data_IF_502437559595
#
_entry.id   IF_502437559595
#
_cell.length_a   1.000
_cell.length_b   1.000
_cell.length_c   1.000
_cell.angle_alpha   90.00
_cell.angle_beta   90.00
_cell.angle_gamma   90.00
#
_symmetry.space_group_name_H-M   'P 1'
#
loop_
_entity.id
_entity.type
_entity.pdbx_description
1 polymer ?
#
# COMPACT_ATOMS: atom_id res chain seq x y z
N UNK A 1 3.24 -7.08 -21.99
CA UNK A 1 3.17 -5.88 -21.01
C UNK A 1 2.19 -5.07 -20.72
N UNK A 2 1.50 -4.47 -19.46
CA UNK A 2 0.71 -3.90 -19.56
C UNK A 2 1.32 -2.39 -18.99
N UNK A 3 0.73 -1.25 -20.06
CA UNK A 3 1.46 0.14 -20.00
C UNK A 3 1.08 0.65 -18.60
N UNK A 4 2.17 1.25 -18.04
CA UNK A 4 2.30 1.51 -16.55
C UNK A 4 1.49 2.51 -16.32
N UNK A 5 0.52 3.31 -17.82
CA UNK A 5 -0.34 4.68 -17.46
C UNK A 5 -1.76 4.01 -16.97
N UNK A 6 -1.93 2.68 -16.77
CA UNK A 6 -2.94 2.63 -16.24
C UNK A 6 -4.08 3.24 -15.67
N UNK A 7 -4.97 3.89 -16.01
CA UNK A 7 -5.90 4.55 -15.15
C UNK A 7 -6.32 3.45 -14.37
N UNK A 8 -7.15 2.99 -12.92
CA UNK A 8 -7.38 2.06 -12.01
C UNK A 8 -6.87 2.72 -11.16
N UNK A 9 -7.13 1.92 -10.00
CA UNK A 9 -7.34 1.84 -7.92
C UNK A 9 -6.38 1.40 -7.96
N UNK A 10 -5.87 1.52 -7.05
CA UNK A 10 -4.75 0.87 -6.17
C UNK A 10 -5.07 0.60 -4.78
N UNK A 11 -4.46 -1.13 -4.53
CA UNK A 11 -5.15 -1.62 -3.14
C UNK A 11 -3.70 -1.74 -2.42
N UNK A 12 -3.78 -1.04 -1.46
CA UNK A 12 -2.68 -0.92 -0.51
C UNK A 12 -2.83 -1.97 1.18
N UNK A 13 -2.09 -2.42 1.33
CA UNK A 13 -1.92 -3.64 2.01
C UNK A 13 -0.86 -3.43 3.22
N UNK A 14 -0.81 -3.43 4.50
CA UNK A 14 -0.28 -3.79 5.69
C UNK A 14 -0.68 -5.17 6.16
N UNK A 15 0.92 -6.06 5.85
CA UNK A 15 0.71 -7.33 5.92
C UNK A 15 0.90 -7.34 7.36
N UNK A 16 0.03 -7.85 8.46
CA UNK A 16 0.23 -8.31 9.67
C UNK A 16 0.46 -9.63 9.71
N UNK A 17 0.64 -10.37 10.75
CA UNK A 17 0.17 -11.75 11.26
C UNK A 17 -1.01 -12.42 11.49
N UNK A 18 -2.04 -11.96 11.93
CA UNK A 18 -2.94 -12.50 12.13
C UNK A 18 -4.71 -11.44 10.85
N UNK A 19 -3.85 -10.43 10.43
CA UNK A 19 -4.70 -9.18 9.99
C UNK A 19 -4.17 -8.58 8.72
N UNK A 20 -4.64 -8.53 7.54
CA UNK A 20 -3.96 -7.44 6.79
C UNK A 20 -5.04 -6.22 6.82
N UNK A 21 -4.54 -4.69 6.86
CA UNK A 21 -4.93 -3.04 6.57
C UNK A 21 -5.11 -3.56 5.34
N UNK A 22 -6.29 -2.94 4.98
CA UNK A 22 -6.76 -2.80 3.57
C UNK A 22 -7.07 -0.80 3.53
N UNK A 23 -6.44 -0.74 2.59
CA UNK A 23 -6.59 0.58 1.48
C UNK A 23 -7.28 0.99 0.10
N UNK A 24 -7.86 1.62 -0.38
CA UNK A 24 -7.63 2.05 -2.07
C UNK A 24 -7.72 3.25 -2.50
N UNK A 25 -7.26 3.52 -3.38
CA UNK A 25 -7.92 4.67 -4.24
C UNK A 25 -8.77 4.74 -5.15
N UNK A 26 -9.52 6.27 -5.96
CA UNK A 26 -9.77 6.19 -6.85
C UNK A 26 -8.88 5.86 -8.23
N UNK A 27 -9.06 5.79 -9.55
CA UNK A 27 -8.46 5.93 -10.44
C UNK A 27 -8.00 7.04 -10.77
N UNK A 28 -8.04 8.11 -10.16
CA UNK A 28 -7.29 9.44 -10.64
C UNK A 28 -6.15 9.63 -9.51
N UNK A 29 -6.07 8.76 -8.53
CA UNK A 29 -5.48 8.35 -7.32
C UNK A 29 -5.57 9.76 -6.28
N UNK A 30 -6.35 10.67 -6.19
CA UNK A 30 -6.75 11.53 -5.69
C UNK A 30 -7.32 11.52 -4.17
N UNK A 31 -8.65 10.17 -4.00
CA UNK A 31 -9.28 10.09 -3.13
C UNK A 31 -8.70 8.90 -2.69
N UNK A 32 -8.72 8.53 -1.26
CA UNK A 32 -7.96 7.75 -0.66
C UNK A 32 -9.16 6.97 0.74
N UNK A 33 -9.38 5.87 0.53
CA UNK A 33 -10.19 5.05 1.40
C UNK A 33 -9.87 3.86 2.11
N UNK A 34 -10.07 3.96 3.10
CA UNK A 34 -9.63 2.68 4.43
C UNK A 34 -11.20 1.49 3.65
N UNK A 35 -9.90 0.29 3.26
CA UNK A 35 -11.44 -1.25 3.62
C UNK A 35 -11.25 -1.81 4.62
N UNK A 36 -12.36 -2.38 4.76
CA UNK A 36 -12.24 -3.58 6.01
C UNK A 36 -11.19 -4.41 6.14
N UNK A 37 -10.49 -4.51 7.19
CA UNK A 37 -9.37 -5.26 7.11
C UNK A 37 -9.70 -7.11 6.48
N UNK A 38 -8.53 -7.78 5.91
CA UNK A 38 -8.55 -9.16 6.13
C UNK A 38 -8.02 -9.64 6.88
N UNK A 39 -9.02 -10.81 7.56
CA UNK A 39 -8.91 -11.88 8.52
C UNK A 39 -8.04 -12.83 8.29
N UNK A 40 -6.47 -12.82 7.91
CA UNK A 40 -6.06 -14.07 7.67
C UNK A 40 -6.23 -15.74 7.72
N UNK A 41 -6.44 -16.13 6.98
CA UNK A 41 -6.61 -17.40 7.24
C UNK A 41 -5.92 -18.37 5.90
N UNK A 42 -6.32 -19.18 5.27
CA UNK A 42 -5.16 -19.70 3.63
C UNK A 42 -5.16 -18.69 2.72
N UNK A 43 -3.84 -19.08 2.39
CA UNK A 43 -3.61 -18.12 0.94
C UNK A 43 -5.26 -18.10 -0.12
N UNK A 44 -5.89 -19.14 -0.06
CA UNK A 44 -6.99 -19.55 -1.44
C UNK A 44 -8.01 -18.35 -0.67
N UNK A 45 -8.43 -18.25 0.38
CA UNK A 45 -9.32 -17.62 1.16
C UNK A 45 -9.14 -15.80 1.04
N UNK A 46 -7.73 -15.76 1.56
CA UNK A 46 -7.56 -14.49 1.75
C UNK A 46 -7.59 -14.10 0.15
N UNK A 47 -7.50 -14.60 -0.72
CA UNK A 47 -7.42 -13.81 -2.29
C UNK A 47 -8.72 -13.68 -2.70
N UNK A 48 -9.73 -14.85 -2.47
CA UNK A 48 -11.09 -14.57 -2.62
C UNK A 48 -11.95 -13.26 -1.92
N UNK A 49 -11.12 -12.84 -1.09
CA UNK A 49 -11.54 -11.64 -0.03
C UNK A 49 -10.95 -10.37 -1.05
N UNK A 50 -9.72 -10.51 -1.30
CA UNK A 50 -8.94 -9.35 -2.05
C UNK A 50 -9.97 -9.30 -3.30
N UNK A 51 -9.73 -10.52 -3.81
CA UNK A 51 -10.51 -10.37 -5.71
C UNK A 51 -12.03 -9.51 -5.28
N UNK A 52 -12.79 -9.01 -4.47
CA UNK A 52 -13.70 -8.65 -4.02
C UNK A 52 -13.46 -7.36 -4.84
N UNK A 53 -12.42 -6.71 -3.73
CA UNK A 53 -12.06 -5.30 -4.07
C UNK A 53 -11.43 -5.29 -5.31
N UNK A 54 -10.66 -5.82 -5.74
CA UNK A 54 -9.77 -6.18 -7.13
C UNK A 54 -11.14 -6.03 -8.31
N UNK A 55 -12.08 -6.59 -8.47
CA UNK A 55 -13.15 -6.28 -9.11
C UNK A 55 -13.93 -5.08 -8.97
N UNK A 56 -14.14 -5.11 -7.95
CA UNK A 56 -15.04 -3.50 -7.64
C UNK A 56 -14.37 -2.37 -7.94
N UNK A 57 -13.06 -2.24 -7.61
CA UNK A 57 -12.22 -0.91 -7.82
C UNK A 57 -11.70 -1.04 -9.03
N UNK A 58 -11.90 -2.01 -9.97
CA UNK A 58 -10.93 -2.28 -11.34
C UNK A 58 -9.49 -2.08 -10.79
N UNK A 59 -9.33 -2.66 -9.91
CA UNK A 59 -7.50 -2.48 -9.05
C UNK A 59 -6.66 -2.89 -10.27
N UNK A 60 -5.63 -2.17 -10.70
CA UNK A 60 -4.99 -2.17 -11.46
C UNK A 60 -3.17 -2.85 -10.42
N UNK A 61 -3.36 -2.62 -9.40
CA UNK A 61 -1.79 -3.35 -8.58
C UNK A 61 -1.93 -2.90 -6.97
N UNK A 62 -0.98 -3.60 -6.31
CA UNK A 62 -0.85 -3.58 -4.73
C UNK A 62 -0.05 -2.91 -4.63
N UNK A 63 0.00 -2.21 -3.54
CA UNK A 63 0.74 -1.56 -2.68
C UNK A 63 1.37 -2.26 -1.29
N UNK A 64 2.54 -2.41 -1.01
CA UNK A 64 2.73 -3.56 0.42
C UNK A 64 3.70 -2.54 0.65
N UNK A 65 3.50 -2.40 2.34
CA UNK A 65 3.83 -2.11 3.45
C UNK A 65 5.34 -2.92 3.91
N UNK A 66 6.42 -2.63 4.05
CA UNK A 66 7.75 -3.20 4.50
C UNK A 66 8.28 -2.51 5.76
N UNK A 67 8.01 -3.11 6.89
CA UNK A 67 8.23 -2.83 8.13
C UNK A 67 9.80 -2.79 8.40
N UNK A 68 10.47 -1.90 8.46
CA UNK A 68 11.68 -1.75 9.03
C UNK A 68 12.05 -1.33 10.32
N UNK A 69 13.27 -2.74 10.78
CA UNK A 69 13.49 -1.32 12.67
C UNK A 69 14.09 -0.31 12.40
N UNK A 70 14.29 0.07 13.94
CA UNK A 70 14.70 1.52 14.11
C UNK A 70 15.95 2.00 13.51
N UNK A 71 16.99 1.24 12.88
CA UNK A 71 17.90 1.35 12.13
C UNK A 71 17.65 1.74 10.22
N UNK A 72 16.46 1.44 9.73
CA UNK A 72 16.31 1.15 8.50
C UNK A 72 16.83 -0.05 7.94
N UNK A 73 17.05 -1.26 9.10
CA UNK A 73 17.32 -2.64 8.46
C UNK A 73 16.30 -3.64 8.07
N UNK A 74 16.57 -4.10 7.60
CA UNK A 74 15.32 -5.39 7.02
C UNK A 74 15.35 -6.45 8.05
N UNK A 75 13.98 -6.84 8.48
CA UNK A 75 13.72 -7.82 9.34
C UNK A 75 12.80 -8.92 8.93
N UNK A 76 12.91 -9.95 10.20
CA UNK A 76 12.04 -10.85 9.79
C UNK A 76 10.84 -10.81 9.17
N UNK A 77 9.89 -10.09 9.71
CA UNK A 77 8.88 -9.49 9.47
C UNK A 77 8.68 -8.72 7.70
N UNK A 78 9.71 -7.53 7.56
CA UNK A 78 10.27 -6.92 6.38
C UNK A 78 9.81 -8.51 5.18
N UNK A 79 10.50 -9.35 5.64
CA UNK A 79 11.14 -10.54 4.39
C UNK A 79 9.21 -10.97 4.54
N UNK A 80 8.57 -11.55 5.29
CA UNK A 80 7.57 -11.97 5.57
C UNK A 80 6.70 -11.53 4.78
N UNK A 81 6.44 -10.17 4.53
CA UNK A 81 5.59 -9.12 3.79
C UNK A 81 5.90 -9.26 2.82
N UNK A 82 7.38 -9.13 2.27
CA UNK A 82 7.60 -9.15 0.63
C UNK A 82 6.89 -10.49 0.31
N UNK A 83 7.40 -12.15 1.29
CA UNK A 83 7.38 -13.27 0.27
C UNK A 83 5.75 -13.51 0.01
N UNK A 84 4.84 -12.83 0.96
CA UNK A 84 3.33 -12.79 1.21
C UNK A 84 3.01 -11.80 -0.38
N UNK A 85 3.28 -10.61 0.07
CA UNK A 85 2.99 -9.56 -0.81
C UNK A 85 3.00 -10.55 -2.48
N UNK A 86 4.49 -11.13 -2.73
CA UNK A 86 4.50 -11.47 -3.87
C UNK A 86 3.84 -12.39 -4.46
N UNK A 87 3.70 -13.89 -3.16
CA UNK A 87 2.96 -14.41 -3.80
C UNK A 87 1.12 -14.36 -4.05
N UNK A 88 0.50 -12.78 -3.37
CA UNK A 88 -0.56 -12.23 -3.53
C UNK A 88 -0.57 -11.79 -4.99
N UNK A 89 0.60 -11.02 -5.22
CA UNK A 89 0.85 -10.31 -6.43
C UNK A 89 1.02 -11.10 -7.99
N UNK A 90 1.24 -12.30 -7.37
CA UNK A 90 1.37 -13.58 -8.58
C UNK A 90 -0.07 -14.52 -8.44
N UNK A 91 -0.41 -14.69 -7.73
CA UNK A 91 -1.80 -15.43 -7.74
C UNK A 91 -2.55 -14.25 -8.14
N UNK A 92 -2.79 -13.21 -8.14
CA UNK A 92 -3.97 -11.96 -8.90
C UNK A 92 -3.57 -11.67 -10.18
N UNK A 93 -2.47 -11.63 -10.47
CA UNK A 93 -1.97 -11.16 -11.76
C UNK A 93 -1.67 -9.67 -11.75
N UNK A 94 -1.33 -9.13 -10.22
CA UNK A 94 -0.91 -7.52 -10.33
C UNK A 94 0.21 -7.14 -10.07
N UNK A 95 0.74 -6.20 -10.91
CA UNK A 95 1.70 -5.36 -10.32
C UNK A 95 1.93 -5.12 -8.66
N UNK A 96 3.04 -5.03 -8.27
CA UNK A 96 3.38 -4.81 -7.26
C UNK A 96 4.79 -3.89 -6.73
N UNK A 97 4.16 -2.88 -5.83
CA UNK A 97 5.12 -1.82 -5.23
C UNK A 97 5.16 -2.12 -3.42
N UNK A 98 6.55 -1.17 -3.40
CA UNK A 98 6.96 -1.33 -2.14
C UNK A 98 7.32 -0.37 -1.47
N UNK A 99 6.32 -0.12 0.34
CA UNK A 99 6.55 0.93 0.48
C UNK A 99 7.36 0.82 2.11
N UNK A 100 8.60 1.46 1.95
CA UNK A 100 9.40 0.99 3.77
C UNK A 100 8.39 2.22 4.63
N UNK A 101 8.09 1.31 5.73
CA UNK A 101 7.41 2.26 7.14
C UNK A 101 8.30 3.49 7.64
N UNK A 102 8.28 4.38 7.05
CA UNK A 102 9.05 5.33 7.86
C UNK A 102 8.41 6.09 9.12
N UNK A 103 9.77 6.22 10.18
CA UNK A 103 9.22 6.80 11.84
C UNK A 103 8.59 7.93 11.46
N UNK A 104 8.74 8.90 10.41
CA UNK A 104 7.67 9.99 10.29
C UNK A 104 6.10 10.08 10.05
N UNK A 105 6.20 8.68 8.84
CA UNK A 105 4.92 8.33 8.87
C UNK A 105 4.39 7.71 10.19
N UNK A 106 4.84 7.08 11.15
CA UNK A 106 4.28 6.67 12.12
C UNK A 106 3.87 8.06 13.03
N UNK A 107 4.80 9.34 12.80
CA UNK A 107 4.25 10.60 13.55
C UNK A 107 2.74 11.31 12.54
N UNK A 108 2.51 10.41 11.46
CA UNK A 108 1.28 10.71 11.13
C UNK A 108 -0.04 9.94 11.63
N UNK A 109 0.28 8.74 12.13
CA UNK A 109 -0.07 7.64 12.84
C UNK A 109 -1.15 8.59 14.19
N UNK A 110 -0.06 9.45 14.68
CA UNK A 110 -0.48 10.46 15.82
C UNK A 110 -1.51 11.39 15.64
N UNK A 111 -1.02 11.86 13.99
CA UNK A 111 -2.15 12.82 13.58
C UNK A 111 -3.26 12.61 13.39
N UNK A 112 -3.84 11.24 13.37
CA UNK A 112 -5.17 10.92 12.79
C UNK A 112 -5.65 10.05 14.05
N UNK A 113 -5.29 10.00 15.36
CA UNK A 113 -5.41 10.32 16.67
C UNK A 113 -5.62 8.72 16.87
N UNK A 114 -4.84 7.67 16.37
CA UNK A 114 -5.18 6.17 16.40
C UNK A 114 -4.55 5.83 17.43
N UNK A 115 -4.01 6.49 18.55
CA UNK A 115 -3.46 5.86 20.39
C UNK A 115 -4.81 5.45 21.09
N UNK A 116 -5.83 5.85 20.69
CA UNK A 116 -7.19 5.48 21.61
C UNK A 116 -8.37 4.95 20.69
N UNK A 117 -8.27 4.21 19.67
CA UNK A 117 -9.08 3.64 19.01
C UNK A 117 -8.89 1.84 19.27
N UNK A 118 -9.94 1.57 20.34
CA UNK A 118 -9.96 -0.16 20.58
C UNK A 118 -11.37 -0.56 19.79
N UNK A 119 -12.29 0.08 19.16
CA UNK A 119 -13.39 -0.58 18.07
C UNK A 119 -12.66 -1.20 16.63
N UNK A 120 -11.80 -0.51 16.35
CA UNK A 120 -10.95 -1.81 15.29
C UNK A 120 -11.21 -0.60 14.00
N UNK A 121 -11.60 0.06 13.88
CA UNK A 121 -11.80 1.29 12.73
C UNK A 121 -10.42 1.18 12.45
N UNK A 122 -9.63 1.22 13.54
CA UNK A 122 -8.36 1.87 12.66
C UNK A 122 -7.23 0.59 12.21
N UNK A 123 -7.84 -0.50 11.64
CA UNK A 123 -7.58 -1.86 11.60
C UNK A 123 -6.45 -1.73 9.91
N UNK A 124 -6.92 -0.34 9.33
CA UNK A 124 -6.72 -0.28 7.87
C UNK A 124 -5.96 1.06 7.73
N UNK A 125 -5.55 1.73 9.15
CA UNK A 125 -5.09 3.37 8.43
C UNK A 125 -4.03 3.01 8.25
N UNK A 126 -3.08 2.12 8.58
CA UNK A 126 -1.69 1.99 8.46
C UNK A 126 -1.29 1.69 6.68
N UNK A 127 -2.08 1.15 6.33
CA UNK A 127 -2.68 0.72 4.64
C UNK A 127 -2.98 2.32 3.70
N UNK A 128 -4.09 2.77 4.29
CA UNK A 128 -4.03 4.23 4.00
C UNK A 128 -3.29 5.13 4.30
N UNK A 129 -2.42 5.26 5.04
CA UNK A 129 -1.18 6.08 4.83
C UNK A 129 0.27 5.82 3.90
N UNK A 130 0.06 4.19 3.89
CA UNK A 130 1.41 3.29 2.97
C UNK A 130 1.04 4.01 1.42
N UNK A 131 -0.28 3.97 1.12
CA UNK A 131 -1.22 4.14 -0.18
C UNK A 131 -0.84 5.61 -0.38
N UNK A 132 -1.22 6.93 0.69
CA UNK A 132 -0.59 8.43 0.49
C UNK A 132 1.03 8.54 0.35
N UNK A 133 1.70 7.69 1.09
CA UNK A 133 2.93 8.44 0.85
C UNK A 133 3.23 7.66 -0.72
N UNK A 134 3.20 6.55 -1.40
CA UNK A 134 3.08 6.31 -2.05
C UNK A 134 2.67 6.83 -3.62
N UNK A 135 1.37 7.46 -3.13
CA UNK A 135 0.91 8.33 -4.39
C UNK A 135 1.73 9.69 -4.25
N UNK A 136 1.99 10.33 -2.84
CA UNK A 136 2.97 11.52 -3.08
C UNK A 136 3.97 11.64 -4.00
N UNK A 137 4.72 10.09 -3.35
CA UNK A 137 6.33 10.19 -4.22
C UNK A 137 6.28 9.68 -5.58
N UNK A 138 5.27 9.17 -6.37
CA UNK A 138 4.86 9.15 -7.53
C UNK A 138 4.83 10.43 -8.46
N UNK A 139 3.98 11.16 -7.65
CA UNK A 139 3.92 12.67 -8.37
C UNK A 139 4.95 13.55 -8.08
N UNK A 140 5.71 13.65 -7.29
CA UNK A 140 7.17 13.76 -7.45
C UNK A 140 7.91 13.34 -7.64
N UNK A 141 8.19 12.11 -8.49
CA UNK A 141 9.04 11.28 -9.49
C UNK A 141 8.69 12.08 -10.69
N UNK A 142 7.44 12.14 -11.05
CA UNK A 142 6.99 12.93 -12.02
C UNK A 142 7.27 14.24 -12.31
N UNK A 143 7.79 15.24 -11.50
CA UNK A 143 7.50 16.58 -11.35
C UNK A 143 8.30 17.37 -11.91
N UNK A 144 9.88 16.14 -12.23
CA UNK A 144 11.02 17.17 -12.59
C UNK A 144 10.59 17.19 -14.30
N UNK A 145 10.15 18.12 -14.68
CA UNK A 145 11.19 18.38 -16.20
C UNK A 145 11.85 20.05 -16.17
N UNK A 146 13.06 19.07 -16.90
CA UNK A 146 14.24 19.82 -17.65
C UNK A 146 15.19 21.29 -17.35
N UNK A 147 16.29 20.97 -17.12
CA UNK A 147 16.90 21.63 -16.99
C UNK A 147 17.43 22.37 -18.47
N UNK A 148 16.90 23.50 -18.97
CA UNK A 148 17.74 23.66 -20.11
C UNK A 148 18.54 24.26 -19.80
N UNK A 149 19.69 23.94 -20.02
CA UNK A 149 21.02 24.34 -19.84
C UNK A 149 21.69 25.15 -21.27
N UNK A 150 20.63 25.75 -21.71
CA UNK A 150 21.00 27.09 -22.96
C UNK A 150 21.91 28.25 -22.42
N UNK A 151 22.79 28.07 -21.92
CA UNK A 151 23.88 29.24 -21.70
C UNK A 151 25.00 28.97 -22.68
N UNK A 152 25.41 29.66 -23.87
CA UNK A 152 26.89 29.83 -24.72
C UNK A 152 27.59 29.09 -24.69
#
# INVERSE_FOLDING_TARGET
>A
MRNLLQTGSMLSLDIGRSRIGLAGCDSTGITITTLPPLYRRTIEEDLLYLNLFIINRYTVGLVVGIPLDDLNKITSQSIHCRRYGKKLAKKLNLPVAWVNENSSTWSATERYDLVNDRSGHLDSMVAYILLEQWLRERCESQSIPMINTSMD
#
